data_IF_783196284942
#
_entry.id   IF_783196284942
#
_cell.length_a   1.000
_cell.length_b   1.000
_cell.length_c   1.000
_cell.angle_alpha   90.00
_cell.angle_beta   90.00
_cell.angle_gamma   90.00
#
_symmetry.space_group_name_H-M   'P 1'
#
loop_
_entity.id
_entity.type
_entity.pdbx_description
1 polymer ?
#
# COMPACT_ATOMS: atom_id res chain seq x y z
N UNK A 1 -0.78 -26.98 4.47
CA UNK A 1 -0.52 -26.12 2.91
C UNK A 1 -1.79 -24.76 3.58
N UNK A 2 -0.96 -23.63 3.86
CA UNK A 2 -2.41 -22.85 4.28
C UNK A 2 -3.54 -22.59 2.39
N UNK A 3 -4.48 -22.57 2.80
CA UNK A 3 -5.46 -22.54 1.81
C UNK A 3 -5.08 -21.06 0.84
N UNK A 4 -4.75 -21.31 -0.23
CA UNK A 4 -4.36 -20.58 -1.41
C UNK A 4 -5.57 -19.29 -1.55
N UNK A 5 -5.83 -18.40 -1.07
CA UNK A 5 -6.95 -18.21 -1.80
C UNK A 5 -6.69 -16.56 -1.94
N UNK A 6 -7.47 -16.03 -2.89
CA UNK A 6 -7.04 -14.45 -3.37
C UNK A 6 -6.58 -13.25 -2.29
N UNK A 7 -7.07 -13.26 -1.29
CA UNK A 7 -7.07 -12.39 0.01
C UNK A 7 -5.41 -12.67 0.57
N UNK A 8 -5.08 -13.95 0.78
CA UNK A 8 -3.65 -14.63 1.09
C UNK A 8 -2.47 -14.09 0.16
N UNK A 9 -3.20 -14.68 -1.02
CA UNK A 9 -1.81 -13.92 -2.18
C UNK A 9 -1.61 -12.32 -2.03
N UNK A 10 -3.15 -11.55 -2.37
CA UNK A 10 -2.51 -10.12 -1.72
C UNK A 10 -1.46 -9.76 -0.50
N UNK A 11 -2.09 -10.24 0.39
CA UNK A 11 -1.59 -9.87 1.32
C UNK A 11 0.03 -10.74 1.69
N UNK A 12 0.20 -11.82 0.91
CA UNK A 12 2.05 -12.12 1.08
C UNK A 12 2.35 -10.86 -0.13
N UNK A 13 2.18 -11.00 -1.02
CA UNK A 13 2.28 -9.80 -2.43
C UNK A 13 2.76 -8.41 -2.08
N UNK A 14 1.45 -8.05 -0.84
CA UNK A 14 1.89 -6.57 -0.36
C UNK A 14 3.02 -6.62 0.69
N UNK A 15 3.05 -7.71 1.64
CA UNK A 15 4.57 -7.88 2.66
C UNK A 15 5.66 -7.82 1.85
N UNK A 16 5.89 -8.68 0.31
CA UNK A 16 6.77 -9.06 -0.06
C UNK A 16 7.23 -7.56 -0.55
N UNK A 17 6.15 -6.91 -1.17
CA UNK A 17 6.84 -5.85 -1.46
C UNK A 17 7.05 -4.47 -0.75
N UNK A 18 6.41 -4.66 0.62
CA UNK A 18 6.86 -3.54 2.09
C UNK A 18 8.10 -3.98 2.02
N UNK A 19 8.86 -5.35 1.65
CA UNK A 19 10.02 -5.84 2.33
C UNK A 19 11.53 -5.19 1.22
N UNK A 20 10.79 -5.71 0.21
CA UNK A 20 11.61 -4.84 -1.31
C UNK A 20 11.92 -3.64 -1.40
N UNK A 21 10.59 -2.12 -0.90
CA UNK A 21 11.05 -1.24 -1.28
C UNK A 21 11.12 -0.69 -0.12
N UNK A 22 11.44 -1.66 1.61
CA UNK A 22 12.42 -0.78 2.51
C UNK A 22 13.28 -1.20 2.14
N UNK A 23 14.10 -2.62 2.14
CA UNK A 23 15.35 -2.70 1.11
C UNK A 23 15.93 -1.56 0.93
N UNK A 24 14.91 -1.32 -0.58
CA UNK A 24 15.64 -0.12 -1.13
C UNK A 24 16.04 1.19 -0.71
N UNK A 25 14.66 1.44 -0.48
CA UNK A 25 15.38 2.53 0.71
C UNK A 25 16.23 2.75 1.25
N UNK A 26 16.47 1.66 2.37
CA UNK A 26 17.00 1.50 3.64
C UNK A 26 18.66 1.75 2.75
N UNK A 27 19.40 1.32 1.26
CA UNK A 27 20.65 1.29 0.70
C UNK A 27 20.39 2.23 -0.70
N UNK A 28 19.40 3.10 -0.65
CA UNK A 28 19.82 4.29 -1.92
C UNK A 28 19.64 5.58 -0.88
N UNK A 29 20.60 6.37 -1.64
CA UNK A 29 20.56 7.75 -0.91
C UNK A 29 19.43 8.41 -1.67
N UNK A 30 19.32 9.71 -0.90
CA UNK A 30 17.97 10.31 -1.01
C UNK A 30 17.84 10.23 -2.52
N UNK A 31 16.65 10.63 -3.60
CA UNK A 31 16.31 10.49 -4.66
C UNK A 31 15.29 10.79 -5.35
N UNK A 32 14.73 11.33 -6.35
CA UNK A 32 13.54 11.32 -6.89
C UNK A 32 12.82 9.67 -7.36
N UNK A 33 13.56 8.72 -7.45
CA UNK A 33 13.97 7.52 -7.41
C UNK A 33 13.30 6.58 -6.44
N UNK A 34 14.01 7.27 -4.93
CA UNK A 34 13.26 6.80 -3.79
C UNK A 34 12.34 6.72 -3.28
N UNK A 35 11.95 8.22 -3.68
CA UNK A 35 10.58 8.22 -3.24
C UNK A 35 9.08 7.39 -3.78
N UNK A 36 9.50 7.37 -5.01
CA UNK A 36 8.64 6.40 -5.78
C UNK A 36 8.92 4.48 -4.82
N UNK A 37 9.79 4.43 -4.54
CA UNK A 37 9.88 2.88 -3.88
C UNK A 37 9.66 3.25 -2.16
N UNK A 38 9.36 4.71 -1.54
CA UNK A 38 8.72 4.64 -0.70
C UNK A 38 7.32 4.62 -0.46
N UNK A 39 6.75 5.13 -1.68
CA UNK A 39 4.80 5.17 -1.55
C UNK A 39 4.88 3.47 -2.41
N UNK A 40 5.43 3.06 -2.98
CA UNK A 40 5.56 1.25 -3.25
C UNK A 40 5.46 0.61 -2.00
N UNK A 41 6.33 1.11 -1.44
CA UNK A 41 6.66 0.19 0.21
C UNK A 41 5.20 0.82 1.16
N UNK A 42 4.62 1.89 1.15
CA UNK A 42 3.38 2.32 1.54
C UNK A 42 2.17 1.71 0.61
N UNK A 43 1.88 1.52 -0.37
CA UNK A 43 0.96 0.69 -1.69
C UNK A 43 1.04 -0.91 -1.11
N UNK A 44 2.45 -1.39 -0.61
CA UNK A 44 2.60 -2.78 0.05
C UNK A 44 2.41 -3.22 1.46
N UNK A 45 2.05 -2.31 2.46
CA UNK A 45 1.59 -2.05 3.86
C UNK A 45 -0.19 -2.20 3.84
N UNK A 46 -0.70 -1.24 2.96
CA UNK A 46 -1.97 -1.03 3.18
C UNK A 46 -2.53 -2.27 2.44
N UNK A 47 -1.77 -2.83 1.39
CA UNK A 47 -2.55 -4.11 0.77
C UNK A 47 -2.50 -5.19 1.44
N UNK A 48 -1.26 -5.21 2.27
CA UNK A 48 -1.14 -6.26 3.43
C UNK A 48 -2.29 -6.15 4.66
N UNK A 49 -2.78 -5.13 5.10
CA UNK A 49 -3.58 -4.35 6.03
C UNK A 49 -4.95 -4.87 5.40
N UNK A 50 -5.02 -4.50 4.14
CA UNK A 50 -6.99 -4.48 3.25
C UNK A 50 -7.01 -6.55 3.66
N UNK A 51 -5.73 -7.10 3.19
CA UNK A 51 -6.15 -8.54 3.36
C UNK A 51 -6.33 -8.62 4.47
N UNK A 52 -5.50 -8.39 5.26
CA UNK A 52 -5.64 -8.53 6.99
C UNK A 52 -6.77 -8.73 7.74
N UNK A 53 -7.22 -7.38 7.35
CA UNK A 53 -8.98 -6.91 7.41
C UNK A 53 -9.82 -7.78 7.01
N UNK A 54 -9.59 -8.00 5.87
CA UNK A 54 -10.38 -8.77 5.17
C UNK A 54 -10.56 -10.15 5.53
N UNK A 55 -10.14 -10.98 5.63
CA UNK A 55 -9.53 -12.37 6.64
C UNK A 55 -10.51 -12.02 8.30
N UNK A 56 -10.01 -11.28 8.61
CA UNK A 56 -10.75 -10.91 10.34
C UNK A 56 -12.41 -10.55 10.24
N UNK A 57 -12.47 -9.99 9.25
CA UNK A 57 -13.90 -9.48 9.11
C UNK A 57 -14.57 -10.42 8.21
N UNK A 58 -14.14 -11.51 7.71
CA UNK A 58 -14.54 -13.12 6.77
C UNK A 58 -14.66 -14.30 8.57
N UNK A 59 -13.95 -14.04 8.93
CA UNK A 59 -13.41 -14.61 10.49
C UNK A 59 -14.90 -14.53 11.14
N UNK A 60 -14.61 -13.28 11.54
CA UNK A 60 -15.87 -12.34 12.50
C UNK A 60 -17.43 -12.24 11.56
N UNK A 61 -17.69 -12.85 10.82
CA UNK A 61 -18.97 -13.08 10.07
C UNK A 61 -18.95 -14.74 11.09
N UNK A 62 -18.02 -15.32 10.28
CA UNK A 62 -18.54 -16.72 10.67
C UNK A 62 -18.47 -17.20 12.30
N UNK A 63 -18.01 -16.26 13.38
CA UNK A 63 -18.05 -16.03 14.52
C UNK A 63 -19.34 -15.65 15.32
N UNK A 64 -20.37 -15.00 14.32
CA UNK A 64 -21.79 -13.78 14.28
C UNK A 64 -21.51 -12.69 15.04
N UNK A 65 -19.86 -12.22 15.79
CA UNK A 65 -19.56 -11.28 16.40
C UNK A 65 -19.86 -10.19 15.47
N UNK A 66 -20.95 -8.95 15.89
CA UNK A 66 -21.08 -8.28 15.19
C UNK A 66 -20.45 -6.67 15.53
N UNK A 67 -20.28 -6.96 16.92
CA UNK A 67 -19.00 -5.91 17.10
C UNK A 67 -17.68 -6.18 16.42
N UNK A 68 -16.71 -7.27 16.59
CA UNK A 68 -15.77 -7.06 15.88
C UNK A 68 -16.38 -6.71 13.98
N UNK A 69 -16.98 -7.43 13.62
CA UNK A 69 -17.36 -6.94 11.65
C UNK A 69 -17.29 -5.62 11.96
N UNK A 70 -17.85 -4.93 12.71
CA UNK A 70 -18.23 -3.26 12.55
C UNK A 70 -16.84 -2.80 12.63
N UNK A 71 -15.63 -3.14 13.53
CA UNK A 71 -14.78 -2.76 14.20
C UNK A 71 -13.68 -2.79 12.64
N UNK A 72 -13.41 -4.42 12.35
CA UNK A 72 -12.75 -4.92 11.28
C UNK A 72 -13.30 -4.04 9.94
N UNK A 73 -14.43 -4.09 9.76
CA UNK A 73 -15.18 -3.84 8.67
C UNK A 73 -14.82 -1.96 8.59
N UNK A 74 -14.60 -1.32 9.60
CA UNK A 74 -14.32 0.37 9.81
C UNK A 74 -12.71 0.63 9.51
N UNK A 75 -12.10 -0.35 9.62
CA UNK A 75 -11.36 -0.39 9.53
C UNK A 75 -10.37 -1.17 8.09
N UNK A 76 -11.16 -1.67 7.70
CA UNK A 76 -10.56 -2.02 6.56
C UNK A 76 -11.45 -0.74 5.56
N UNK A 77 -12.32 -0.26 5.52
CA UNK A 77 -12.90 0.85 4.81
C UNK A 77 -11.60 2.13 4.91
N UNK A 78 -11.18 2.40 6.01
CA UNK A 78 -10.15 3.49 6.42
C UNK A 78 -8.53 2.98 5.62
N UNK A 79 -8.06 1.72 5.74
CA UNK A 79 -6.92 1.37 5.05
C UNK A 79 -7.10 1.32 3.56
N UNK A 80 -8.19 0.84 3.10
CA UNK A 80 -8.94 0.88 2.13
C UNK A 80 -8.28 2.03 0.68
N UNK A 81 -9.28 3.11 2.01
CA UNK A 81 -8.90 4.90 1.35
C UNK A 81 -7.36 5.09 1.18
N UNK A 82 -6.70 4.56 2.36
CA UNK A 82 -5.22 4.98 2.37
C UNK A 82 -4.57 4.40 1.39
N UNK A 83 -5.18 2.75 0.83
CA UNK A 83 -4.39 2.11 -0.51
C UNK A 83 -4.64 2.58 -1.26
N UNK A 84 -5.79 3.55 -2.05
CA UNK A 84 -5.83 4.33 -3.22
C UNK A 84 -5.55 5.22 -2.78
N UNK A 85 -4.79 6.43 -2.24
CA UNK A 85 -4.17 7.58 -2.11
C UNK A 85 -2.92 7.26 -2.22
N UNK A 86 -2.18 6.25 -1.53
CA UNK A 86 -0.85 5.58 -2.21
C UNK A 86 -0.77 5.01 -3.02
N UNK A 87 -1.52 4.69 -4.31
CA UNK A 87 -1.47 4.23 -5.56
C UNK A 87 -1.76 5.59 -6.31
N UNK A 88 -2.54 6.15 -5.84
CA UNK A 88 -2.50 7.76 -6.71
C UNK A 88 -0.87 8.25 -6.52
N UNK A 89 -0.31 8.64 -5.24
CA UNK A 89 0.75 9.47 -4.99
C UNK A 89 1.84 8.38 -5.60
N UNK A 90 1.67 7.14 -5.98
CA UNK A 90 2.59 6.15 -6.69
C UNK A 90 2.82 6.70 -8.32
N UNK A 91 1.64 6.60 -8.42
CA UNK A 91 1.36 6.70 -9.92
C UNK A 91 2.02 8.80 -10.57
N UNK A 92 1.36 9.30 -9.34
CA UNK A 92 2.54 10.82 -9.73
C UNK A 92 3.71 11.00 -9.62
N UNK A 93 4.63 10.24 -8.81
CA UNK A 93 5.63 10.04 -8.55
C UNK A 93 6.43 9.42 -9.48
N UNK A 94 6.06 8.61 -10.54
CA UNK A 94 6.32 7.77 -11.44
C UNK A 94 6.48 8.62 -12.56
N UNK A 95 5.29 9.37 -12.72
CA UNK A 95 4.55 10.35 -14.03
C UNK A 95 6.08 11.49 -14.43
N UNK A 96 6.71 11.59 -12.90
CA UNK A 96 8.03 12.61 -12.67
C UNK A 96 6.56 14.16 -12.67
N UNK A 97 7.49 15.23 -12.45
CA UNK A 97 7.21 16.32 -12.87
C UNK A 97 7.29 16.79 -14.33
N UNK A 98 5.99 16.20 -15.01
CA UNK A 98 6.20 17.04 -16.51
C UNK A 98 6.55 18.34 -16.45
N UNK A 99 7.31 18.55 -16.88
CA UNK A 99 7.48 19.83 -17.90
C UNK A 99 7.64 21.46 -17.40
N UNK A 100 7.30 21.63 -15.91
CA UNK A 100 7.90 23.19 -15.17
C UNK A 100 9.15 23.44 -14.60
N UNK A 101 10.48 23.06 -15.04
CA UNK A 101 11.56 23.59 -14.91
C UNK A 101 11.57 24.63 -16.15
N UNK A 102 11.47 25.63 -16.32
CA UNK A 102 11.85 26.85 -16.85
C UNK A 102 13.23 26.30 -18.25
N UNK A 103 13.57 26.74 -19.25
CA UNK A 103 12.77 28.27 -19.92
C UNK A 103 12.98 29.63 -19.29
N UNK A 104 13.27 29.88 -18.01
CA UNK A 104 13.56 30.85 -17.48
C UNK A 104 14.86 31.69 -16.77
N UNK A 105 15.81 30.52 -17.34
CA UNK A 105 17.27 31.13 -16.39
C UNK A 105 18.60 30.72 -17.20
N UNK A 106 18.50 31.56 -18.34
CA UNK A 106 19.77 32.19 -18.87
C UNK A 106 19.50 33.29 -19.86
N UNK A 107 19.81 34.23 -19.90
CA UNK A 107 20.80 35.08 -19.65
C UNK A 107 21.96 34.67 -19.83
#
# INVERSE_FOLDING_TARGET
MLPVTPISIAGYAGAGLVVIAWLVVSFTAPSAKRAVFEWLGACGLYLALVALFTNLSLRAQQSGSTAALVAFGFLLALFGSGLVVSLVQTLLAIRGPSGRASADATH
#
